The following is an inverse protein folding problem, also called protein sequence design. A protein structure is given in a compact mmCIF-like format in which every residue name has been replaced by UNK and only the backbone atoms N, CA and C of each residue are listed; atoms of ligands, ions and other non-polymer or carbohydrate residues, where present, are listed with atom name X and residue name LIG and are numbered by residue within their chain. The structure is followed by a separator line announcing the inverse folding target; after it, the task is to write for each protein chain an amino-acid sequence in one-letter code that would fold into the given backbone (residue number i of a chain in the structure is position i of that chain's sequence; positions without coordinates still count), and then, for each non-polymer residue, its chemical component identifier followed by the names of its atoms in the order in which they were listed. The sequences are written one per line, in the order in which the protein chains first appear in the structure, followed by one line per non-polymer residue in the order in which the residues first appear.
data_IF_295280286188
#
_entry.id   IF_295280286188
#
_cell.length_a   1.000
_cell.length_b   1.000
_cell.length_c   1.000
_cell.angle_alpha   90.00
_cell.angle_beta   90.00
_cell.angle_gamma   90.00
#
_symmetry.space_group_name_H-M   'P 1'
#
loop_
_entity.id
_entity.type
_entity.pdbx_description
1 polymer ?
#
# COMPACT_ATOMS: atom_id res chain seq x y z
N UNK A 1 5.45 -38.57 19.64
CA UNK A 1 6.45 -38.45 18.12
C UNK A 1 5.80 -37.19 17.59
N UNK A 2 6.44 -36.09 17.24
CA UNK A 2 5.66 -35.36 15.77
C UNK A 2 6.00 -35.99 14.67
N UNK A 3 4.93 -36.24 13.87
CA UNK A 3 5.05 -36.92 12.33
C UNK A 3 6.18 -36.14 12.00
N UNK A 4 7.08 -37.23 10.86
CA UNK A 4 7.84 -36.67 10.21
C UNK A 4 6.98 -35.71 8.82
N UNK A 5 6.95 -34.41 9.04
CA UNK A 5 6.57 -34.06 7.26
C UNK A 5 7.20 -34.76 6.56
N UNK A 6 6.40 -34.81 4.95
CA UNK A 6 7.08 -35.98 4.62
C UNK A 6 7.99 -34.30 3.48
N UNK A 7 8.96 -35.74 3.02
CA UNK A 7 10.37 -34.85 2.51
C UNK A 7 9.57 -34.14 0.84
N UNK A 8 8.91 -34.49 0.39
CA UNK A 8 8.35 -33.77 -0.63
C UNK A 8 8.31 -32.15 -0.73
N UNK A 9 9.45 -31.01 -1.80
CA UNK A 9 9.18 -30.37 -2.04
C UNK A 9 7.93 -29.30 -2.31
N UNK A 10 7.45 -28.48 -1.59
CA UNK A 10 6.21 -28.22 -1.50
C UNK A 10 6.26 -27.58 -3.14
N UNK A 11 5.29 -27.90 -4.10
CA UNK A 11 4.93 -27.60 -5.35
C UNK A 11 3.58 -26.96 -5.97
N UNK A 12 3.80 -26.07 -6.95
CA UNK A 12 2.47 -25.23 -7.00
C UNK A 12 1.91 -24.50 -6.12
N UNK A 13 0.50 -24.54 -5.84
CA UNK A 13 -0.26 -23.62 -4.69
C UNK A 13 -0.24 -24.04 -2.97
N UNK A 14 0.63 -25.38 -2.97
CA UNK A 14 0.97 -25.79 -1.58
C UNK A 14 2.02 -25.10 -1.12
N UNK A 15 2.90 -24.12 -1.64
CA UNK A 15 3.55 -22.95 -1.20
C UNK A 15 3.08 -21.93 -0.57
N UNK A 16 1.62 -21.33 -0.68
CA UNK A 16 0.61 -20.39 -0.28
C UNK A 16 0.71 -20.75 1.35
N UNK A 17 0.49 -19.64 1.86
CA UNK A 17 -0.51 -20.10 3.14
C UNK A 17 -1.98 -20.54 3.07
N UNK A 18 -1.72 -21.81 3.50
CA UNK A 18 -3.02 -22.15 3.68
C UNK A 18 -4.08 -22.15 3.92
N UNK A 19 -3.97 -21.10 5.61
CA UNK A 19 -4.91 -20.51 6.00
C UNK A 19 -5.56 -19.39 5.45
N UNK A 20 -5.24 -18.84 4.08
CA UNK A 20 -6.51 -17.41 3.65
C UNK A 20 -5.48 -17.77 2.29
N UNK A 21 -5.93 -19.17 1.25
CA UNK A 21 -5.48 -19.25 0.29
C UNK A 21 -5.92 -18.23 -1.04
N UNK A 22 -6.97 -17.64 -1.08
CA UNK A 22 -7.59 -16.57 -1.91
C UNK A 22 -7.41 -15.04 -1.30
N UNK A 23 -6.38 -15.20 -0.39
CA UNK A 23 -5.78 -13.50 -0.27
C UNK A 23 -5.26 -13.08 -0.99
N UNK A 24 -5.42 -11.39 -1.79
CA UNK A 24 -5.14 -10.82 -2.87
C UNK A 24 -3.77 -9.90 -2.38
N UNK A 25 -3.07 -9.50 -2.75
CA UNK A 25 -2.40 -8.63 -2.24
C UNK A 25 -1.56 -7.75 -2.74
N UNK A 26 -1.71 -6.25 -2.27
CA UNK A 26 -1.02 -5.29 -2.45
C UNK A 26 0.50 -4.73 -1.71
N UNK A 27 1.33 -4.71 -2.71
CA UNK A 27 2.82 -4.72 -2.03
C UNK A 27 3.19 -3.32 -1.89
N UNK A 28 4.47 -2.75 -1.24
CA UNK A 28 5.07 -1.71 -1.63
C UNK A 28 6.08 -2.17 -2.03
N UNK A 29 6.73 -1.14 -2.99
CA UNK A 29 8.44 -0.78 -3.73
C UNK A 29 8.31 -0.97 -4.82
N UNK A 30 6.74 -0.24 -5.47
CA UNK A 30 6.76 -0.09 -7.03
C UNK A 30 7.90 1.58 -6.91
N UNK A 31 8.68 1.55 -8.15
CA UNK A 31 10.07 2.29 -7.95
C UNK A 31 11.02 2.25 -7.44
N UNK A 32 10.83 1.29 -6.41
CA UNK A 32 12.00 1.34 -5.19
C UNK A 32 12.71 -0.23 -5.54
N UNK A 33 12.27 -1.11 -5.50
CA UNK A 33 12.50 -3.09 -5.08
C UNK A 33 11.73 -3.41 -6.93
N UNK A 34 11.75 -2.56 -7.63
CA UNK A 34 11.10 -3.48 -8.94
C UNK A 34 12.48 -4.85 -9.16
N UNK A 35 13.53 -4.46 -9.30
CA UNK A 35 14.69 -5.58 -9.68
C UNK A 35 14.27 -7.10 -8.88
N UNK A 36 14.02 -6.35 -7.45
CA UNK A 36 14.08 -7.55 -6.51
C UNK A 36 12.50 -8.39 -6.45
N UNK A 37 11.45 -7.46 -6.72
CA UNK A 37 10.66 -8.00 -6.90
C UNK A 37 10.24 -8.57 -7.99
N UNK A 38 10.86 -8.55 -9.30
CA UNK A 38 10.96 -9.09 -10.50
C UNK A 38 11.59 -10.55 -10.18
N UNK A 39 13.28 -10.94 -9.49
CA UNK A 39 13.70 -11.71 -9.22
C UNK A 39 12.53 -12.78 -8.22
N UNK A 40 12.22 -12.26 -7.30
CA UNK A 40 11.45 -13.20 -6.55
C UNK A 40 10.07 -13.49 -6.95
N UNK A 41 9.63 -12.76 -7.85
CA UNK A 41 8.50 -13.72 -8.68
C UNK A 41 8.91 -15.03 -9.60
N UNK A 42 10.16 -14.62 -10.12
CA UNK A 42 10.98 -15.64 -11.20
C UNK A 42 11.09 -16.29 -10.30
N UNK A 43 12.05 -16.36 -9.27
CA UNK A 43 12.27 -17.98 -8.63
C UNK A 43 11.65 -18.47 -7.92
N UNK A 44 10.05 -17.68 -7.66
CA UNK A 44 8.92 -18.84 -7.28
C UNK A 44 8.67 -19.62 -8.45
N UNK A 45 8.53 -19.20 -9.57
CA UNK A 45 7.40 -19.35 -10.78
C UNK A 45 8.26 -20.76 -11.21
N UNK A 46 9.94 -20.26 -11.08
CA UNK A 46 10.86 -21.19 -11.77
C UNK A 46 10.84 -22.21 -11.01
N UNK A 47 10.85 -22.47 -9.61
CA UNK A 47 11.27 -23.08 -8.79
C UNK A 47 10.58 -24.12 -8.00
N UNK A 48 9.28 -23.46 -7.90
CA UNK A 48 7.56 -24.08 -6.87
C UNK A 48 6.26 -24.20 -7.94
N UNK A 49 6.69 -24.15 -9.15
CA UNK A 49 5.29 -23.90 -10.26
C UNK A 49 4.12 -22.83 -9.45
N UNK A 50 4.75 -21.86 -9.13
CA UNK A 50 4.02 -21.24 -8.40
C UNK A 50 3.60 -19.81 -8.62
N UNK A 51 2.29 -19.06 -8.22
CA UNK A 51 2.15 -17.77 -8.69
C UNK A 51 1.38 -17.13 -7.23
N UNK A 52 3.14 -16.02 -6.74
CA UNK A 52 2.40 -15.39 -6.06
C UNK A 52 0.45 -14.09 -5.53
N UNK A 53 -0.22 -14.00 -4.91
CA UNK A 53 -1.28 -13.83 -5.04
C UNK A 53 -1.10 -12.30 -5.10
N UNK A 54 -0.26 -11.98 -5.58
CA UNK A 54 0.22 -10.43 -5.65
C UNK A 54 -0.35 -9.85 -6.92
N UNK A 55 -1.88 -8.90 -6.68
CA UNK A 55 -2.31 -8.13 -7.46
C UNK A 55 -2.04 -7.11 -8.12
N UNK A 56 -1.18 -6.24 -7.35
CA UNK A 56 -0.58 -4.92 -7.69
C UNK A 56 0.32 -4.51 -6.36
N UNK A 57 1.49 -3.98 -7.37
CA UNK A 57 2.24 -3.17 -6.43
C UNK A 57 2.29 -1.47 -6.65
N UNK A 58 2.19 -1.11 -5.41
CA UNK A 58 2.15 0.43 -5.37
C UNK A 58 3.74 1.54 -4.37
N UNK A 59 3.34 2.46 -4.97
CA UNK A 59 4.50 2.89 -4.88
C UNK A 59 4.19 4.50 -5.86
N UNK A 60 5.35 5.75 -5.86
CA UNK A 60 4.92 6.44 -6.79
C UNK A 60 6.63 7.54 -6.42
N UNK A 61 7.02 8.31 -7.74
CA UNK A 61 8.04 9.29 -7.58
C UNK A 61 7.55 10.14 -6.43
N UNK A 62 8.98 10.95 -6.26
CA UNK A 62 8.74 12.11 -5.52
C UNK A 62 8.43 13.07 -6.61
N UNK A 63 6.55 13.62 -6.87
CA UNK A 63 6.19 14.22 -7.53
C UNK A 63 5.17 15.12 -6.45
N UNK A 64 4.56 16.02 -7.12
CA UNK A 64 3.35 16.82 -6.08
C UNK A 64 2.16 16.52 -5.20
N UNK A 65 2.00 15.35 -5.97
CA UNK A 65 0.36 15.03 -5.82
C UNK A 65 0.81 13.40 -4.99
N UNK A 66 2.06 13.27 -4.47
CA UNK A 66 2.69 12.54 -3.83
C UNK A 66 2.40 12.63 -2.21
N UNK A 67 2.11 11.88 -1.25
CA UNK A 67 1.67 12.22 -0.11
C UNK A 67 2.22 10.54 0.98
N UNK A 68 1.53 10.85 2.17
CA UNK A 68 1.66 9.50 2.99
C UNK A 68 2.48 10.33 4.13
N UNK A 69 3.06 9.17 5.04
CA UNK A 69 3.94 9.47 5.87
C UNK A 69 5.48 9.66 5.64
N UNK A 70 5.90 8.85 4.70
CA UNK A 70 7.40 9.30 3.94
C UNK A 70 6.58 9.48 2.63
N UNK A 71 8.09 10.32 2.31
CA UNK A 71 8.46 11.02 1.08
C UNK A 71 9.26 9.53 0.55
N UNK A 72 9.00 9.40 -1.06
CA UNK A 72 9.52 8.36 -1.49
C UNK A 72 10.78 9.52 -1.70
N UNK A 73 12.23 8.68 -1.64
CA UNK A 73 13.11 9.92 -1.60
C UNK A 73 14.02 9.16 -3.10
N UNK A 74 13.52 8.09 -3.78
CA UNK A 74 14.02 7.77 -4.79
C UNK A 74 14.17 8.93 -6.25
N UNK A 75 14.81 9.15 -6.28
CA UNK A 75 15.11 9.97 -7.58
C UNK A 75 14.48 8.90 -8.60
N UNK A 76 14.36 9.15 -9.56
CA UNK A 76 14.14 8.27 -10.80
C UNK A 76 15.59 7.41 -11.18
N UNK A 77 15.72 6.46 -10.55
CA UNK A 77 17.41 6.17 -10.86
C UNK A 77 16.96 5.14 -12.32
N UNK A 78 17.48 6.19 -13.03
CA UNK A 78 17.63 4.73 -14.49
C UNK A 78 19.20 3.86 -14.18
N UNK A 79 18.48 3.02 -13.47
CA UNK A 79 19.38 2.00 -13.27
C UNK A 79 19.05 0.68 -14.17
N UNK A 80 19.78 0.87 -14.79
CA UNK A 80 20.14 -0.43 -15.97
C UNK A 80 18.84 -0.31 -17.15
N UNK A 81 18.63 1.50 -17.61
CA UNK A 81 17.57 1.52 -18.54
C UNK A 81 16.22 1.30 -18.40
N UNK A 82 15.80 0.91 -17.16
CA UNK A 82 13.98 1.36 -16.57
C UNK A 82 13.83 2.47 -16.40
N UNK A 83 12.64 2.55 -17.48
CA UNK A 83 11.63 3.86 -17.49
C UNK A 83 10.43 3.44 -16.56
N UNK A 84 9.87 4.07 -15.85
CA UNK A 84 8.52 4.20 -15.50
C UNK A 84 7.42 3.60 -16.70
N UNK A 85 7.52 3.78 -17.70
CA UNK A 85 6.74 3.13 -18.26
C UNK A 85 7.38 1.69 -18.90
N UNK A 86 8.56 1.29 -19.06
CA UNK A 86 8.97 -0.25 -18.65
C UNK A 86 8.42 -0.78 -17.97
N UNK A 87 8.87 -0.33 -16.44
CA UNK A 87 8.55 -1.10 -15.15
C UNK A 87 6.90 -1.40 -14.98
N UNK A 88 6.00 -0.19 -15.18
CA UNK A 88 4.77 -0.65 -15.62
C UNK A 88 4.12 -1.28 -16.56
N UNK A 89 4.65 -1.51 -17.76
CA UNK A 89 4.35 -2.71 -18.48
C UNK A 89 4.85 -4.46 -18.11
N UNK A 90 5.65 -4.29 -17.93
CA UNK A 90 6.35 -5.47 -17.05
C UNK A 90 5.59 -5.84 -16.21
N UNK A 91 5.08 -4.93 -15.07
CA UNK A 91 4.30 -5.52 -14.32
C UNK A 91 3.17 -6.27 -14.72
N UNK A 92 1.95 -5.25 -15.86
CA UNK A 92 1.11 -5.43 -16.33
C UNK A 92 1.49 -6.64 -17.40
N UNK A 93 2.11 -7.08 -18.37
CA UNK A 93 2.64 -7.99 -18.85
C UNK A 93 2.39 -9.25 -17.89
N UNK A 94 2.76 -9.25 -16.39
CA UNK A 94 3.16 -10.48 -15.47
C UNK A 94 1.41 -10.69 -14.93
N UNK A 95 0.29 -9.74 -15.24
CA UNK A 95 -0.84 -9.95 -14.85
C UNK A 95 -0.92 -8.90 -13.15
N UNK A 96 -0.12 -7.84 -12.93
CA UNK A 96 -0.06 -7.38 -12.09
C UNK A 96 0.23 -6.07 -12.16
N UNK A 97 -0.92 -5.65 -11.43
CA UNK A 97 -1.48 -4.03 -11.65
C UNK A 97 -0.65 -3.38 -10.61
N UNK A 98 -0.54 -1.66 -11.26
CA UNK A 98 0.39 -0.47 -11.06
C UNK A 98 -0.82 0.26 -10.32
N UNK A 99 -0.69 0.70 -8.66
CA UNK A 99 -1.15 2.07 -7.98
C UNK A 99 -0.26 3.12 -7.65
N UNK A 100 -0.16 4.07 -8.42
CA UNK A 100 0.27 5.34 -7.93
C UNK A 100 -0.32 5.51 -6.71
N UNK A 101 0.15 6.15 -5.26
CA UNK A 101 -0.51 6.92 -4.59
C UNK A 101 -0.13 8.58 -4.49
N UNK A 102 -1.05 8.65 -5.22
CA UNK A 102 -1.30 10.30 -5.33
C UNK A 102 -2.16 10.90 -3.78
N UNK A 103 -1.59 10.88 -2.66
CA UNK A 103 -1.69 10.79 -1.42
C UNK A 103 -1.96 12.13 -0.74
N UNK A 104 -1.10 13.35 -1.46
CA UNK A 104 -1.34 14.56 -1.43
C UNK A 104 -2.57 15.35 -0.33
N UNK A 105 -2.30 15.51 0.79
CA UNK A 105 -3.56 16.11 1.97
C UNK A 105 -3.88 17.53 1.36
N UNK A 106 -2.91 17.95 0.78
CA UNK A 106 -3.28 20.06 0.97
C UNK A 106 -3.14 20.11 -0.85
N UNK A 107 -3.67 19.95 -1.94
CA UNK A 107 -3.85 20.00 -3.53
C UNK A 107 -4.87 20.53 -3.69
N UNK A 108 -4.88 21.97 -4.49
CA UNK A 108 -5.70 22.84 -4.67
C UNK A 108 -5.74 22.56 -6.75
N UNK A 109 -6.53 23.98 -6.83
CA UNK A 109 -6.84 23.21 -8.30
C UNK A 109 -5.25 24.12 -9.37
N UNK A 110 -4.45 25.03 -8.52
CA UNK A 110 -3.33 25.36 -9.66
C UNK A 110 -2.60 24.15 -9.82
N UNK A 111 -2.48 22.89 -8.41
CA UNK A 111 -1.63 21.66 -8.55
C UNK A 111 -2.00 20.99 -9.57
N UNK A 112 -3.02 20.74 -10.10
CA UNK A 112 -3.61 19.88 -11.28
C UNK A 112 -3.09 19.94 -12.43
N UNK A 113 -2.58 21.60 -12.42
CA UNK A 113 -1.37 21.50 -13.77
C UNK A 113 -0.05 21.03 -13.90
N UNK A 114 0.30 19.94 -12.82
CA UNK A 114 1.79 20.04 -12.55
C UNK A 114 2.21 19.12 -13.79
N UNK A 115 3.34 18.95 -14.74
CA UNK A 115 3.80 18.28 -15.55
C UNK A 115 4.28 17.05 -15.59
N UNK A 116 4.68 16.84 -14.23
CA UNK A 116 5.36 15.60 -14.14
C UNK A 116 4.50 14.42 -13.01
N UNK A 117 3.67 14.95 -12.37
CA UNK A 117 2.37 14.13 -11.98
C UNK A 117 1.07 13.84 -13.40
N UNK A 118 1.30 14.87 -14.13
CA UNK A 118 0.32 14.33 -15.03
C UNK A 118 1.07 13.54 -16.04
N UNK A 119 2.34 13.69 -16.37
CA UNK A 119 3.18 12.87 -16.89
C UNK A 119 3.04 11.48 -16.50
N UNK A 120 3.05 11.11 -15.50
CA UNK A 120 3.13 9.84 -14.93
C UNK A 120 1.49 8.93 -14.81
N UNK A 121 0.77 9.74 -14.37
CA UNK A 121 -0.97 9.85 -14.67
C UNK A 121 -1.30 9.14 -16.57
N UNK A 122 -0.48 9.74 -17.27
CA UNK A 122 -0.27 9.26 -18.68
C UNK A 122 -0.18 8.22 -18.62
N UNK A 123 1.27 8.01 -18.38
CA UNK A 123 1.86 6.74 -18.27
C UNK A 123 0.88 5.47 -18.01
N UNK A 124 0.90 5.63 -17.12
CA UNK A 124 -0.32 4.38 -16.52
C UNK A 124 -1.88 4.53 -17.02
N UNK A 125 -2.26 4.93 -17.31
CA UNK A 125 -3.53 5.20 -18.28
C UNK A 125 -3.53 4.54 -19.54
N UNK A 126 -2.02 5.16 -19.99
CA UNK A 126 -2.35 4.22 -21.28
C UNK A 126 -2.01 3.07 -21.45
N UNK A 127 -1.70 2.44 -20.22
CA UNK A 127 -1.37 1.07 -20.44
C UNK A 127 -2.39 -0.32 -20.14
N UNK A 128 -3.77 1.08 -20.24
CA UNK A 128 -5.16 0.30 -20.35
C UNK A 128 -5.41 -1.02 -19.75
N UNK A 129 -4.65 -1.36 -18.43
CA UNK A 129 -4.47 -2.30 -17.91
C UNK A 129 -5.54 -2.25 -16.54
N UNK A 130 -6.97 -3.14 -16.60
CA UNK A 130 -7.37 -3.08 -15.45
C UNK A 130 -7.12 -3.14 -14.22
N UNK A 131 -6.13 -3.42 -13.63
CA UNK A 131 -5.55 -3.55 -12.49
C UNK A 131 -5.03 -2.46 -12.08
N UNK A 132 -4.67 -1.45 -12.77
CA UNK A 132 -4.21 0.17 -12.98
C UNK A 132 -4.93 0.88 -12.16
N UNK A 133 -4.13 1.30 -11.28
CA UNK A 133 -5.22 2.10 -10.32
C UNK A 133 -4.54 3.67 -9.83
N UNK A 134 -5.21 4.57 -9.01
CA UNK A 134 -4.55 5.95 -8.31
C UNK A 134 -5.00 5.80 -6.88
N UNK A 135 -4.09 5.65 -5.82
CA UNK A 135 -4.64 6.05 -4.60
C UNK A 135 -5.09 7.38 -4.36
N UNK A 136 -6.11 8.00 -3.98
CA UNK A 136 -6.11 9.44 -4.12
C UNK A 136 -6.62 9.98 -2.21
N UNK A 137 -6.30 11.37 -2.00
CA UNK A 137 -6.85 11.70 -0.69
C UNK A 137 -7.75 13.01 -1.22
N UNK A 138 -7.24 13.87 -1.80
CA UNK A 138 -7.87 14.93 -2.50
C UNK A 138 -9.01 14.85 -3.12
N UNK A 139 -10.29 15.34 -3.16
CA UNK A 139 -11.45 15.18 -4.24
C UNK A 139 -11.71 15.60 -5.37
N UNK A 140 -11.23 17.42 -5.20
CA UNK A 140 -10.19 18.00 -6.45
C UNK A 140 -9.86 17.06 -7.37
N UNK A 141 -8.79 16.13 -7.07
CA UNK A 141 -7.21 15.78 -7.87
C UNK A 141 -8.90 14.10 -8.37
N UNK A 142 -9.59 13.53 -7.89
CA UNK A 142 -9.99 12.56 -7.70
C UNK A 142 -10.83 12.72 -9.30
N UNK A 143 -11.91 14.26 -9.08
CA UNK A 143 -12.41 14.20 -10.00
C UNK A 143 -11.46 14.79 -11.43
N UNK A 144 -10.53 15.58 -11.35
CA UNK A 144 -9.77 15.68 -12.62
C UNK A 144 -9.49 14.66 -13.06
N UNK A 145 -8.92 13.89 -12.53
CA UNK A 145 -8.63 12.45 -13.11
C UNK A 145 -9.53 11.67 -13.54
N UNK A 146 -11.02 11.94 -13.06
CA UNK A 146 -12.39 11.17 -13.59
C UNK A 146 -12.56 11.48 -15.12
N UNK A 147 -11.94 12.97 -14.97
CA UNK A 147 -12.63 13.94 -16.25
C UNK A 147 -11.76 13.15 -17.21
N UNK A 148 -10.48 13.28 -16.88
CA UNK A 148 -9.23 13.27 -17.45
C UNK A 148 -8.80 11.36 -18.56
N UNK A 149 -9.17 10.45 -17.62
CA UNK A 149 -9.42 9.02 -17.21
C UNK A 149 -10.63 8.41 -16.73
N UNK A 150 -11.89 8.45 -17.15
CA UNK A 150 -12.77 7.79 -16.57
C UNK A 150 -12.68 6.24 -16.34
N UNK A 151 -11.80 5.63 -16.77
CA UNK A 151 -11.82 4.03 -16.56
C UNK A 151 -10.97 3.68 -16.47
N UNK A 152 -9.92 4.57 -15.50
CA UNK A 152 -8.40 4.48 -14.53
C UNK A 152 -9.66 4.32 -13.02
N UNK A 153 -9.38 2.92 -12.35
CA UNK A 153 -9.03 2.85 -11.02
C UNK A 153 -8.68 3.86 -10.42
N UNK A 154 -9.86 4.37 -9.42
CA UNK A 154 -9.54 5.01 -8.10
C UNK A 154 -10.10 4.45 -7.14
N UNK A 155 -9.20 4.22 -5.86
CA UNK A 155 -9.36 3.95 -4.46
C UNK A 155 -9.16 4.96 -4.03
N UNK A 156 -10.16 5.06 -2.97
CA UNK A 156 -10.04 6.02 -1.67
C UNK A 156 -8.90 5.48 -0.80
N UNK A 157 -8.06 6.47 -0.26
CA UNK A 157 -6.10 6.48 0.32
C UNK A 157 -6.69 6.12 1.69
N UNK A 158 -5.45 5.78 2.11
CA UNK A 158 -5.77 5.49 4.05
C UNK A 158 -6.05 6.84 4.37
N UNK A 159 -4.85 7.92 3.86
CA UNK A 159 -4.29 9.27 3.97
C UNK A 159 -5.57 9.85 4.13
N UNK A 160 -6.61 10.08 3.10
CA UNK A 160 -7.88 10.66 2.64
C UNK A 160 -9.17 10.18 4.24
N UNK A 161 -9.00 8.87 4.50
CA UNK A 161 -9.81 8.47 5.70
C UNK A 161 -9.21 8.94 7.28
N UNK A 162 -7.91 9.35 7.26
CA UNK A 162 -7.38 9.89 8.05
C UNK A 162 -7.05 11.21 8.68
N UNK A 163 -8.08 11.95 7.59
CA UNK A 163 -8.22 13.61 7.46
C UNK A 163 -9.74 13.25 8.52
N UNK A 164 -10.54 12.85 8.19
CA UNK A 164 -11.72 12.20 8.89
C UNK A 164 -11.34 11.78 10.73
N UNK A 165 -12.57 12.61 11.21
CA UNK A 165 -12.73 12.05 12.79
C UNK A 165 -12.68 10.81 12.77
N UNK A 166 -12.31 9.65 14.09
CA UNK A 166 -12.89 8.66 14.21
C UNK A 166 -14.82 8.43 14.48
N UNK A 167 -14.82 9.23 14.96
CA UNK A 167 -16.45 9.39 15.18
C UNK A 167 -17.33 9.34 13.67
N UNK A 168 -16.73 9.89 12.71
CA UNK A 168 -17.20 10.28 11.40
C UNK A 168 -17.15 8.95 10.55
N UNK A 169 -16.24 8.44 10.66
CA UNK A 169 -15.73 6.99 9.95
C UNK A 169 -16.90 5.72 10.12
N UNK A 170 -18.33 6.13 10.30
CA UNK A 170 -19.02 4.68 10.28
C UNK A 170 -19.50 4.23 9.32
N UNK A 171 -20.04 3.04 9.07
CA UNK A 171 -20.24 2.15 7.80
C UNK A 171 -21.11 3.16 6.64
N UNK A 172 -21.86 4.12 7.12
CA UNK A 172 -22.41 4.47 5.83
C UNK A 172 -21.35 5.96 5.56
N UNK A 173 -20.47 6.55 6.54
CA UNK A 173 -19.29 7.29 5.41
C UNK A 173 -18.52 6.30 4.50
N UNK A 174 -18.18 4.96 5.16
CA UNK A 174 -17.47 4.19 3.79
C UNK A 174 -18.12 3.72 3.02
N UNK A 175 -19.51 3.49 3.11
CA UNK A 175 -20.14 3.24 1.86
C UNK A 175 -21.00 4.53 1.24
N UNK A 176 -20.74 6.16 1.29
CA UNK A 176 -20.60 6.98 0.33
C UNK A 176 -19.55 7.38 -0.44
N UNK A 177 -18.17 7.19 0.64
CA UNK A 177 -16.82 6.62 -0.58
C UNK A 177 -17.12 5.82 -2.07
N UNK A 178 -17.88 4.98 -2.45
CA UNK A 178 -18.33 4.41 -3.59
C UNK A 178 -19.08 4.86 -4.35
N UNK A 179 -19.53 6.49 -4.27
CA UNK A 179 -20.12 7.67 -5.52
C UNK A 179 -19.06 7.67 -6.49
N UNK A 180 -17.38 8.19 -5.48
CA UNK A 180 -16.18 8.53 -6.20
C UNK A 180 -15.59 7.31 -6.81
N UNK A 181 -15.37 6.18 -5.91
CA UNK A 181 -13.86 5.59 -6.14
C UNK A 181 -14.97 4.62 -5.77
N UNK A 182 -13.77 3.50 -6.73
CA UNK A 182 -13.65 2.21 -7.27
C UNK A 182 -13.61 1.05 -5.90
N UNK A 183 -12.37 1.19 -4.88
CA UNK A 183 -11.89 0.35 -3.62
C UNK A 183 -12.16 1.53 -2.63
N UNK A 184 -11.75 1.09 -1.64
CA UNK A 184 -11.57 2.05 -0.29
C UNK A 184 -10.91 1.16 0.35
N UNK A 185 -9.34 1.77 1.04
CA UNK A 185 -8.64 1.49 1.60
C UNK A 185 -9.48 1.39 2.97
N UNK A 186 -10.09 0.40 3.79
CA UNK A 186 -10.41 0.36 5.51
C UNK A 186 -8.90 1.29 6.42
N UNK A 187 -9.81 2.16 7.25
CA UNK A 187 -8.40 2.88 8.23
C UNK A 187 -7.85 1.50 8.91
N UNK A 188 -6.68 1.91 9.17
CA UNK A 188 -5.86 0.74 9.96
C UNK A 188 -6.63 0.64 11.83
N UNK A 189 -7.10 1.71 11.76
CA UNK A 189 -7.71 1.44 13.46
C UNK A 189 -8.90 1.13 13.37
N UNK A 190 -9.61 0.78 12.23
CA UNK A 190 -11.09 0.36 12.00
C UNK A 190 -10.96 -1.33 11.36
N UNK A 191 -9.57 -1.36 11.02
CA UNK A 191 -9.49 -2.89 10.79
C UNK A 191 -10.05 -4.05 11.98
N UNK A 192 -9.76 -3.48 12.99
CA UNK A 192 -9.94 -3.87 14.36
C UNK A 192 -11.43 -3.46 15.50
N UNK A 193 -11.96 -3.14 14.22
CA UNK A 193 -13.62 -2.55 14.66
C UNK A 193 -14.70 -3.89 14.12
N UNK A 194 -14.50 -4.94 14.46
CA UNK A 194 -14.98 -6.09 14.12
C UNK A 194 -16.40 -5.80 13.69
N UNK A 195 -17.36 -5.12 14.60
CA UNK A 195 -18.80 -4.66 14.25
C UNK A 195 -18.97 -4.32 12.56
N UNK A 196 -18.08 -3.14 12.49
CA UNK A 196 -18.09 -2.76 11.56
C UNK A 196 -17.12 -3.31 10.28
N UNK A 197 -16.57 -4.29 10.47
CA UNK A 197 -16.09 -5.18 9.33
C UNK A 197 -17.23 -6.36 9.15
N UNK A 198 -18.32 -6.57 10.55
CA UNK A 198 -19.58 -7.51 9.80
C UNK A 198 -20.56 -6.60 9.23
N UNK A 199 -20.83 -5.46 9.22
CA UNK A 199 -21.52 -4.48 8.94
C UNK A 199 -20.60 -4.22 7.26
N UNK A 200 -19.97 -4.41 6.86
CA UNK A 200 -19.09 -4.15 5.44
C UNK A 200 -19.19 -5.76 5.14
N UNK A 201 -19.36 -7.16 5.96
CA UNK A 201 -19.44 -8.44 5.25
C UNK A 201 -21.02 -8.32 4.68
N UNK A 202 -21.88 -7.76 5.63
CA UNK A 202 -23.62 -8.49 5.39
C UNK A 202 -24.09 -7.49 4.11
N UNK A 203 -23.21 -6.26 3.66
CA UNK A 203 -23.29 -5.55 2.69
C UNK A 203 -23.43 -6.28 1.58
N UNK A 204 -22.45 -7.40 1.37
CA UNK A 204 -21.83 -7.95 0.45
C UNK A 204 -20.77 -7.37 -0.44
N UNK A 205 -20.08 -6.47 -0.15
CA UNK A 205 -18.94 -5.45 -0.63
C UNK A 205 -17.61 -5.71 0.21
N UNK A 206 -17.28 -6.29 0.31
CA UNK A 206 -16.07 -6.72 1.54
C UNK A 206 -15.06 -7.01 0.51
N UNK A 207 -15.07 -7.54 -0.83
CA UNK A 207 -14.61 -7.36 -1.79
C UNK A 207 -14.00 -6.05 -2.53
N UNK A 208 -14.48 -5.36 -2.34
CA UNK A 208 -14.24 -3.82 -3.00
C UNK A 208 -13.34 -2.88 -1.51
N UNK A 209 -13.13 -3.70 -0.41
CA UNK A 209 -12.46 -3.07 0.76
C UNK A 209 -11.25 -3.78 0.52
N UNK A 210 -10.11 -2.65 1.08
CA UNK A 210 -8.21 -3.05 1.27
C UNK A 210 -8.50 -3.11 2.44
N UNK A 211 -7.53 -3.97 2.91
CA UNK A 211 -7.00 -4.00 4.25
C UNK A 211 -5.13 -3.59 4.35
N UNK A 212 -4.92 -2.63 4.85
CA UNK A 212 -3.62 -2.54 5.43
C UNK A 212 -2.95 -3.00 6.90
N UNK A 213 -2.90 -4.30 6.77
CA UNK A 213 -2.36 -5.01 8.00
C UNK A 213 -0.86 -5.43 8.38
N UNK A 214 -0.05 -4.43 8.11
CA UNK A 214 1.81 -4.42 8.80
C UNK A 214 1.64 -3.24 9.35
N UNK A 215 0.80 -2.13 9.43
CA UNK A 215 0.50 -0.93 10.00
C UNK A 215 1.37 -0.64 11.37
N UNK A 216 2.72 0.12 11.03
CA UNK A 216 3.14 0.15 12.44
C UNK A 216 2.60 1.24 12.98
N UNK A 217 1.85 2.13 12.60
CA UNK A 217 1.36 3.16 13.56
C UNK A 217 0.79 2.78 14.61
N UNK A 218 0.75 3.72 16.07
CA UNK A 218 -0.34 3.58 16.59
C UNK A 218 -1.49 3.59 16.68
N UNK A 219 -2.57 2.40 16.98
CA UNK A 219 -3.81 2.89 17.28
C UNK A 219 -4.48 4.24 17.78
N UNK A 220 -5.20 4.68 17.01
CA UNK A 220 -6.15 6.06 17.67
C UNK A 220 -4.54 7.19 17.63
N UNK A 221 -3.91 7.30 16.56
CA UNK A 221 -2.72 8.14 16.82
C UNK A 221 -3.59 9.55 16.56
N UNK A 222 -3.31 10.54 17.36
CA UNK A 222 -3.86 11.95 17.71
C UNK A 222 -3.45 12.56 16.91
N UNK A 223 -2.09 12.40 16.22
CA UNK A 223 -0.94 13.35 15.54
C UNK A 223 -1.46 13.16 14.11
N UNK A 224 -2.02 12.07 13.49
CA UNK A 224 -1.68 10.87 11.97
C UNK A 224 -2.08 12.28 10.99
N UNK A 225 -2.89 12.70 11.01
CA UNK A 225 -3.52 14.10 9.98
C UNK A 225 -2.66 15.14 9.90
N UNK A 226 -1.96 15.30 11.07
CA UNK A 226 -0.76 16.60 11.15
C UNK A 226 0.70 16.13 10.29
N UNK A 227 0.60 14.93 11.12
CA UNK A 227 2.41 14.15 10.02
C UNK A 227 1.96 13.99 8.59
N UNK A 228 0.43 13.47 8.18
CA UNK A 228 0.19 13.78 6.65
C UNK A 228 0.58 14.66 5.94
N UNK A 229 -0.31 15.78 6.70
CA UNK A 229 -0.30 17.54 5.98
C UNK A 229 1.06 18.14 6.22
N UNK A 230 1.64 17.56 7.34
CA UNK A 230 3.33 17.92 7.30
C UNK A 230 4.16 17.49 5.74
N UNK A 231 4.01 16.66 5.23
CA UNK A 231 4.64 15.61 4.83
C UNK A 231 4.01 16.26 3.30
N UNK A 232 2.79 16.35 2.94
CA UNK A 232 2.00 17.17 1.94
C UNK A 232 2.42 18.15 1.55
N UNK A 233 2.23 19.64 3.13
CA UNK A 233 3.34 20.51 2.99
C UNK A 233 4.73 20.54 2.00
N UNK A 234 5.48 19.83 2.95
CA UNK A 234 7.19 19.76 2.22
C UNK A 234 6.95 19.11 1.17
N UNK A 235 6.01 18.60 0.02
CA UNK A 235 6.06 18.08 -1.00
C UNK A 235 5.95 18.99 -2.19
N UNK A 236 4.88 19.59 -1.41
CA UNK A 236 4.04 20.93 -2.14
C UNK A 236 5.37 22.42 -2.71
N UNK A 237 6.14 22.30 -1.37
CA UNK A 237 6.90 23.53 -0.85
C UNK A 237 8.64 23.64 -1.79
N UNK A 238 8.25 22.16 -2.58
CA UNK A 238 9.61 21.39 -3.54
C UNK A 238 10.38 20.29 -2.60
N UNK A 239 10.22 19.96 -1.87
CA UNK A 239 11.24 19.01 -1.37
C UNK A 239 11.31 17.46 -1.96
N UNK A 240 12.26 17.76 -3.11
CA UNK A 240 12.02 16.60 -3.98
C UNK A 240 12.90 15.89 -3.75
N UNK A 241 13.05 14.79 -2.17
CA UNK A 241 13.55 13.58 -1.66
C UNK A 241 14.70 13.13 -2.18
N UNK A 242 16.01 14.40 -1.81
CA UNK A 242 17.24 14.77 -1.87
C UNK A 242 17.54 15.10 -0.40
N UNK A 243 17.81 13.94 0.55
CA UNK A 243 18.51 14.02 1.76
C UNK A 243 18.80 15.43 2.63
N UNK A 244 18.15 16.50 2.49
CA UNK A 244 18.41 17.36 3.25
C UNK A 244 17.20 17.71 4.11
N UNK A 245 17.32 16.65 5.01
CA UNK A 245 16.50 16.88 5.96
C UNK A 245 16.90 17.93 7.39
N UNK A 246 17.53 18.79 6.98
CA UNK A 246 17.58 19.72 7.71
C UNK A 246 17.28 20.77 7.56
N UNK A 247 16.19 20.82 6.31
CA UNK A 247 15.44 22.15 6.25
C UNK A 247 13.83 22.50 6.58
N UNK A 248 13.69 20.96 6.86
CA UNK A 248 12.20 20.54 7.05
C UNK A 248 12.10 19.86 8.37
N UNK A 249 11.09 20.93 9.37
CA UNK A 249 10.83 20.59 11.08
C UNK A 249 9.83 18.92 11.22
N UNK A 250 10.23 18.09 10.61
CA UNK A 250 9.19 16.71 10.78
C UNK A 250 9.18 16.32 11.68
N UNK A 251 8.79 17.16 12.87
CA UNK A 251 8.24 17.02 14.25
C UNK A 251 7.67 15.62 14.10
N UNK A 252 6.61 15.23 13.89
CA UNK A 252 5.65 14.34 14.07
C UNK A 252 6.23 13.51 13.38
N UNK A 253 7.35 13.13 12.85
CA UNK A 253 8.33 11.82 12.21
C UNK A 253 9.18 11.51 12.96
N UNK A 254 9.19 9.58 13.56
CA UNK A 254 9.82 9.49 14.21
C UNK A 254 11.03 9.48 14.38
N UNK A 255 12.03 9.61 13.13
CA UNK A 255 13.47 10.23 12.97
C UNK A 255 13.59 11.84 13.70
N UNK A 256 12.81 12.54 13.79
CA UNK A 256 13.29 13.67 14.48
C UNK A 256 13.79 13.74 15.88
N UNK A 257 14.73 14.75 16.21
CA UNK A 257 15.17 14.88 17.64
C UNK A 257 14.21 15.17 19.19
N UNK A 258 12.87 16.47 18.01
CA UNK A 258 11.49 16.46 18.85
C UNK A 258 10.77 16.42 18.43
N UNK A 259 10.61 14.71 18.09
CA UNK A 259 9.35 13.86 17.37
C UNK A 259 8.04 13.93 18.62
N UNK A 260 7.31 14.81 18.19
CA UNK A 260 6.18 14.03 18.58
C UNK A 260 5.21 13.04 18.15
N UNK A 261 5.82 12.35 17.77
CA UNK A 261 5.47 10.92 17.32
C UNK A 261 4.84 10.00 18.62
N UNK A 262 3.35 9.70 18.63
CA UNK A 262 3.10 8.76 19.64
C UNK A 262 3.40 7.29 19.70
N UNK A 263 3.78 6.79 18.25
CA UNK A 263 4.89 5.21 18.37
C UNK A 263 6.05 5.37 19.08
N UNK A 264 7.05 6.29 19.22
CA UNK A 264 8.27 7.34 19.78
C UNK A 264 8.10 7.48 21.06
N UNK A 265 7.00 8.09 21.54
CA UNK A 265 6.78 9.14 22.92
C UNK A 265 5.83 8.14 23.55
N UNK A 266 5.11 6.97 23.36
CA UNK A 266 4.00 5.77 23.72
C UNK A 266 4.25 4.95 23.67
N UNK A 267 5.65 4.05 23.70
CA UNK A 267 5.79 2.45 23.37
C UNK A 267 4.81 1.40 23.64
N UNK A 268 4.07 2.26 24.82
CA UNK A 268 3.39 1.43 25.49
C UNK A 268 2.01 0.85 24.94
N UNK A 269 1.79 1.67 23.72
CA UNK A 269 0.30 1.80 22.92
C UNK A 269 0.51 0.72 21.62
N UNK A 270 -0.20 -0.37 21.61
CA UNK A 270 -0.50 -1.02 20.19
C UNK A 270 -0.87 -0.03 18.90
N UNK A 271 0.38 -1.42 18.29
CA UNK A 271 0.07 -0.43 17.14
C UNK A 271 -1.06 -1.50 15.76
N UNK A 272 -1.25 -0.93 14.72
CA UNK A 272 -2.02 -1.23 14.18
C UNK A 272 -2.00 -1.92 13.32
N UNK A 273 -0.55 -2.76 13.46
CA UNK A 273 -0.47 -4.04 12.77
C UNK A 273 -1.26 -5.35 13.82
N UNK A 274 -2.08 -5.97 12.61
CA UNK A 274 -2.82 -7.41 13.04
C UNK A 274 -1.87 -8.19 13.04
N UNK A 275 -2.25 -9.24 14.08
CA UNK A 275 -2.11 -10.49 14.94
C UNK A 275 -2.60 -11.39 13.74
N UNK A 276 -2.18 -12.57 13.92
CA UNK A 276 -2.76 -13.73 12.63
C UNK A 276 -3.70 -14.18 12.59
N UNK A 277 -3.99 -13.84 14.37
CA UNK A 277 -6.01 -14.01 14.56
C UNK A 277 -6.62 -13.48 14.21
N UNK A 278 -6.66 -12.01 14.42
CA UNK A 278 -7.14 -10.94 13.69
C UNK A 278 -7.37 -10.80 12.37
N UNK A 279 -6.43 -10.84 11.51
CA UNK A 279 -6.68 -11.44 10.27
C UNK A 279 -7.77 -12.84 9.64
N UNK A 280 -7.45 -13.64 10.36
CA UNK A 280 -7.97 -14.91 10.20
C UNK A 280 -9.67 -14.42 10.21
N UNK A 281 -9.93 -13.46 11.46
CA UNK A 281 -10.90 -12.93 11.55
C UNK A 281 -11.48 -12.34 10.60
N UNK A 282 -10.93 -11.28 10.14
CA UNK A 282 -11.57 -10.55 8.69
C UNK A 282 -11.53 -11.25 7.97
N UNK A 283 -10.54 -12.25 7.34
CA UNK A 283 -10.71 -13.40 6.16
C UNK A 283 -12.10 -14.03 6.13
N UNK A 284 -12.27 -14.41 7.19
CA UNK A 284 -13.59 -15.39 7.01
C UNK A 284 -14.31 -14.57 7.63
N UNK A 285 -14.51 -13.62 7.50
CA UNK A 285 -15.91 -12.04 7.47
C UNK A 285 -15.80 -12.18 5.70
N UNK A 286 -14.81 -12.61 4.64
CA UNK A 286 -15.16 -12.57 3.51
C UNK A 286 -13.69 -11.12 2.94
N UNK A 287 -13.73 -10.64 3.39
CA UNK A 287 -12.31 -9.87 3.04
C UNK A 287 -11.74 -10.65 2.69
N UNK A 288 -10.89 -10.19 1.04
CA UNK A 288 -10.14 -10.78 0.06
C UNK A 288 -8.87 -10.00 -0.22
N UNK A 289 -9.19 -8.46 -0.25
CA UNK A 289 -8.29 -7.61 -0.54
C UNK A 289 -7.20 -7.47 0.71
N UNK A 290 -6.03 -6.96 0.64
CA UNK A 290 -5.07 -7.16 1.60
C UNK A 290 -3.67 -6.47 1.38
N UNK A 291 -3.43 -5.33 2.29
CA UNK A 291 -2.04 -4.64 1.51
C UNK A 291 -0.73 -4.41 2.64
N UNK A 292 0.20 -4.61 1.69
CA UNK A 292 1.49 -4.57 2.59
C UNK A 292 2.19 -3.41 2.69
N UNK A 293 2.49 -2.76 3.38
CA UNK A 293 3.18 -1.53 3.40
C UNK A 293 4.47 -1.75 3.09
N UNK A 294 5.26 -0.88 2.76
CA UNK A 294 7.07 -0.90 2.57
C UNK A 294 7.09 -0.51 1.17
N UNK A 295 6.48 0.47 0.94
CA UNK A 295 7.21 1.53 -0.31
C UNK A 295 8.42 1.86 -0.06
N UNK A 296 8.90 2.45 0.55
CA UNK A 296 10.23 2.76 0.89
C UNK A 296 11.14 2.08 2.07
N UNK A 297 10.38 1.08 2.56
CA UNK A 297 11.36 -0.01 3.37
C UNK A 297 12.54 -0.11 2.62
N UNK A 298 13.64 -0.66 3.52
CA UNK A 298 14.43 -1.97 3.02
C UNK A 298 13.52 -3.10 2.34
N UNK A 299 14.58 -3.73 1.52
CA UNK A 299 14.21 -5.20 0.95
C UNK A 299 14.11 -5.96 1.75
N UNK A 300 14.81 -6.21 2.84
CA UNK A 300 14.29 -7.39 3.80
C UNK A 300 12.64 -7.14 4.05
N UNK A 301 12.75 -5.97 4.50
CA UNK A 301 11.10 -6.32 5.56
C UNK A 301 10.32 -6.08 4.64
N UNK A 302 10.35 -5.87 3.13
CA UNK A 302 9.06 -6.32 1.84
C UNK A 302 9.13 -7.33 2.10
N UNK A 303 10.28 -8.01 1.69
CA UNK A 303 10.48 -9.60 1.61
C UNK A 303 10.15 -10.32 2.67
N UNK A 304 10.46 -9.88 3.75
CA UNK A 304 9.48 -11.11 5.15
C UNK A 304 8.35 -10.47 5.09
N UNK A 305 7.77 -9.70 4.92
CA UNK A 305 6.07 -8.97 4.97
C UNK A 305 5.18 -10.47 3.40
N UNK A 306 6.00 -10.17 2.58
CA UNK A 306 5.51 -11.37 1.72
C UNK A 306 6.03 -12.78 2.06
N UNK A 307 6.92 -13.30 2.90
CA UNK A 307 6.88 -14.67 2.85
C UNK A 307 6.23 -14.58 4.14
N UNK A 308 5.98 -14.01 5.53
CA UNK A 308 5.26 -14.09 6.28
C UNK A 308 3.92 -14.54 6.42
N UNK A 309 2.95 -13.36 5.16
CA UNK A 309 1.96 -12.91 4.82
C UNK A 309 1.11 -14.26 3.79
N UNK A 310 2.46 -14.43 2.60
CA UNK A 310 1.87 -15.27 1.52
C UNK A 310 2.08 -16.89 1.38
N UNK A 311 3.21 -17.62 2.50
CA UNK A 311 4.03 -18.08 2.15
C UNK A 311 3.82 -18.94 3.17
N UNK A 312 3.76 -20.34 3.33
CA UNK A 312 3.70 -21.48 4.26
C UNK A 312 5.11 -21.24 4.96
N UNK A 313 6.13 -21.00 6.17
CA UNK A 313 6.96 -20.33 6.45
C UNK A 313 7.63 -21.68 6.85
N UNK A 314 7.12 -23.25 6.34
CA UNK A 314 8.17 -23.82 6.76
C UNK A 314 9.00 -24.15 4.87
N UNK A 315 8.49 -23.23 4.09
CA UNK A 315 8.60 -23.82 2.91
C UNK A 315 10.19 -23.02 2.40
N UNK A 316 10.00 -21.44 2.62
CA UNK A 316 10.98 -20.35 2.76
C UNK A 316 12.60 -20.36 3.17
N UNK A 317 12.11 -20.72 4.71
CA UNK A 317 13.60 -20.48 4.96
C UNK A 317 14.58 -21.23 4.15
N UNK A 318 14.38 -22.02 3.81
CA UNK A 318 15.75 -23.04 2.91
C UNK A 318 15.84 -21.50 1.58
N UNK A 319 14.76 -21.10 1.11
CA UNK A 319 15.34 -20.18 0.22
C UNK A 319 16.32 -18.72 0.46
N UNK A 320 16.14 -18.41 1.27
CA UNK A 320 17.16 -17.07 2.10
C UNK A 320 18.37 -17.45 1.34
N UNK A 321 18.78 -18.36 1.16
CA UNK A 321 20.23 -17.94 1.29
C UNK A 321 20.86 -16.75 -0.31
N UNK A 322 20.61 -15.67 0.28
CA UNK A 322 21.09 -14.61 -0.74
C UNK A 322 22.90 -14.44 -0.29
#
# INVERSE_FOLDING_TARGET
MPKLKSNKVPHGQDILNPDWPDAKWDIGGLFVHDDNIFQLLDQIQNRYDCILPITSVFGCYNVMWQGGRTSCTSPVHNYGGWTPEVLIKDYNNRGIGCTFTFSNTLLKEEHLSDQSCNYLLDLLARQNFDSNAVAITCDILSDYIRDKYPNLRQKASIVKLASEMPKRRTFEYYESLFEKYDRIYLHPDDNLNLRLCEKIAESGKADKYELLVNEKCTINCSIRKEHYDETSSAVIDGWHGMFNFTNVDFIHNPGHPNSICERWTKSELRSCVLSKAEFKQIYDLGFRNFKLQGRDAPWGFVYYNISDWMVEQDTIAPMLNF
#
